data_IF_925897233120
#
_entry.id   IF_925897233120
#
_cell.length_a   1.000
_cell.length_b   1.000
_cell.length_c   1.000
_cell.angle_alpha   90.00
_cell.angle_beta   90.00
_cell.angle_gamma   90.00
#
_symmetry.space_group_name_H-M   'P 1'
#
loop_
_entity.id
_entity.type
_entity.pdbx_description
1 polymer ?
#
# COMPACT_ATOMS: atom_id res chain seq x y z
N UNK A 1 -74.14 38.00 7.26
CA UNK A 1 -72.82 37.23 7.49
C UNK A 1 -72.59 36.42 6.15
N UNK A 2 -71.58 37.56 5.41
CA UNK A 2 -70.54 36.20 4.48
C UNK A 2 -69.75 35.79 5.02
N UNK A 3 -69.89 34.19 4.77
CA UNK A 3 -68.25 33.44 5.45
C UNK A 3 -67.68 33.21 3.99
N UNK A 4 -66.49 33.78 4.13
CA UNK A 4 -65.36 34.15 2.97
C UNK A 4 -64.99 32.28 3.01
N UNK A 5 -64.70 31.38 2.30
CA UNK A 5 -64.10 29.99 2.94
C UNK A 5 -62.98 30.13 1.36
N UNK A 6 -62.24 30.73 2.57
CA UNK A 6 -60.44 30.86 1.50
C UNK A 6 -60.04 29.48 1.35
N UNK A 7 -60.18 28.70 0.02
CA UNK A 7 -59.06 27.92 -0.01
C UNK A 7 -57.92 28.04 0.32
N UNK A 8 -57.23 27.24 0.98
CA UNK A 8 -55.57 27.18 1.34
C UNK A 8 -54.78 26.17 0.40
N UNK A 9 -54.66 27.02 -1.13
CA UNK A 9 -53.62 26.40 -1.51
C UNK A 9 -52.16 25.93 -0.97
N UNK A 10 -52.03 24.79 -0.54
CA UNK A 10 -50.80 23.89 -0.22
C UNK A 10 -49.79 24.15 -1.51
N UNK A 11 -49.27 25.49 -1.71
CA UNK A 11 -48.03 25.02 -2.17
C UNK A 11 -46.99 24.23 -1.92
N UNK A 12 -47.14 23.23 -2.70
CA UNK A 12 -45.80 22.41 -1.97
C UNK A 12 -44.46 23.15 -2.76
N UNK A 13 -44.11 23.84 -1.95
CA UNK A 13 -42.59 24.51 -1.73
C UNK A 13 -41.55 23.44 -1.23
N UNK A 14 -40.45 22.60 -1.71
CA UNK A 14 -39.19 22.36 -1.92
C UNK A 14 -38.97 21.04 -3.16
N UNK A 15 -39.04 21.60 -4.51
CA UNK A 15 -38.15 21.23 -4.95
C UNK A 15 -37.04 21.46 -5.69
N UNK A 16 -36.64 22.59 -4.86
CA UNK A 16 -35.33 23.26 -5.34
C UNK A 16 -34.29 22.94 -4.23
N UNK A 17 -33.92 21.49 -3.85
CA UNK A 17 -33.16 20.97 -2.61
C UNK A 17 -32.23 20.21 -3.28
N UNK A 18 -31.00 20.22 -2.53
CA UNK A 18 -30.15 18.81 -3.08
C UNK A 18 -29.89 18.02 -1.37
N UNK A 19 -30.61 16.47 -1.72
CA UNK A 19 -30.43 15.87 -0.61
C UNK A 19 -29.67 14.99 -0.94
N UNK A 20 -28.24 14.64 -0.14
CA UNK A 20 -27.32 13.84 -0.16
C UNK A 20 -28.27 12.11 -0.14
N UNK A 21 -28.47 11.21 -0.98
CA UNK A 21 -28.65 9.55 -0.41
C UNK A 21 -27.20 9.10 0.04
N UNK A 22 -26.13 9.13 -0.91
CA UNK A 22 -25.06 8.64 -0.33
C UNK A 22 -23.69 9.58 -0.17
N UNK A 23 -22.92 9.78 1.61
CA UNK A 23 -21.89 10.96 1.20
C UNK A 23 -20.79 9.96 1.54
N UNK A 24 -19.27 10.30 0.56
CA UNK A 24 -18.09 9.76 0.98
C UNK A 24 -17.31 10.63 1.49
N UNK A 25 -16.46 10.13 2.61
CA UNK A 25 -15.33 11.23 3.27
C UNK A 25 -14.09 10.55 2.74
N UNK A 26 -13.16 11.07 1.89
CA UNK A 26 -11.94 10.88 1.35
C UNK A 26 -11.05 11.77 2.07
N UNK A 27 -9.60 10.69 2.15
CA UNK A 27 -8.33 11.30 2.66
C UNK A 27 -7.58 10.89 1.33
N UNK A 28 -7.39 12.00 0.81
CA UNK A 28 -6.24 11.82 -0.33
C UNK A 28 -4.88 11.31 -0.20
N UNK A 29 -3.81 10.79 -0.57
CA UNK A 29 -2.62 10.10 -0.30
C UNK A 29 -2.07 10.24 -1.33
N UNK A 30 -0.20 10.03 -1.06
CA UNK A 30 0.61 9.56 -2.41
C UNK A 30 0.56 8.05 -2.32
N UNK A 31 0.22 7.11 -1.30
CA UNK A 31 -0.11 5.55 -1.57
C UNK A 31 -0.96 5.48 -2.08
N UNK A 32 -2.10 6.17 -2.53
CA UNK A 32 -3.13 5.84 -3.66
C UNK A 32 -3.31 6.40 -5.02
N UNK A 33 -2.13 6.96 -5.42
CA UNK A 33 -1.51 7.28 -6.49
C UNK A 33 -1.27 6.79 -7.46
N UNK A 34 -1.38 7.00 -8.92
CA UNK A 34 -1.09 5.88 -9.57
C UNK A 34 -0.69 6.89 -11.06
N UNK A 35 1.01 6.79 -10.73
CA UNK A 35 2.06 5.52 -10.53
C UNK A 35 2.05 6.12 -8.90
N UNK A 36 1.95 5.13 -8.06
CA UNK A 36 2.66 5.37 -6.41
C UNK A 36 4.14 6.42 -6.71
N UNK A 37 3.77 7.06 -5.48
CA UNK A 37 4.63 8.39 -5.19
C UNK A 37 4.85 8.20 -3.55
N UNK A 38 5.76 8.66 -2.91
CA UNK A 38 6.38 8.84 -1.50
C UNK A 38 6.04 10.52 -1.16
N UNK A 39 4.61 10.99 -1.69
CA UNK A 39 4.42 12.14 -1.12
C UNK A 39 3.88 12.03 0.26
N UNK A 40 4.08 12.84 1.25
CA UNK A 40 3.76 12.68 2.41
C UNK A 40 2.56 13.58 2.74
N UNK A 41 2.36 14.42 1.54
CA UNK A 41 1.08 15.36 1.38
C UNK A 41 -0.44 14.66 1.73
N UNK A 42 -1.04 14.94 2.42
CA UNK A 42 -2.68 14.50 2.54
C UNK A 42 -3.47 15.37 2.36
N UNK A 43 -4.50 15.27 1.97
CA UNK A 43 -5.88 16.68 2.08
C UNK A 43 -6.92 15.28 2.59
N UNK A 44 -8.41 16.16 2.30
CA UNK A 44 -9.63 15.63 2.44
C UNK A 44 -10.58 15.84 1.26
N UNK A 45 -11.34 15.08 0.76
CA UNK A 45 -12.65 15.47 0.30
C UNK A 45 -13.91 15.10 0.74
N UNK A 46 -14.86 15.31 0.19
CA UNK A 46 -16.55 14.89 0.49
C UNK A 46 -16.96 14.95 -0.73
N UNK A 47 -17.29 14.17 -1.51
CA UNK A 47 -18.23 13.76 -2.37
C UNK A 47 -19.70 13.10 -2.11
N UNK A 48 -20.80 14.03 -2.53
CA UNK A 48 -22.19 13.66 -1.92
C UNK A 48 -22.80 13.49 -3.21
N UNK A 49 -23.86 12.10 -3.46
CA UNK A 49 -24.54 12.11 -4.42
C UNK A 49 -26.23 12.30 -3.97
N UNK A 50 -27.02 12.90 -5.10
CA UNK A 50 -28.57 12.91 -4.50
C UNK A 50 -28.90 12.07 -5.76
N UNK A 51 -29.60 10.89 -5.76
CA UNK A 51 -29.46 10.02 -7.02
C UNK A 51 -31.18 10.28 -6.96
N UNK A 52 -31.90 10.74 -6.49
CA UNK A 52 -33.20 11.18 -6.89
C UNK A 52 -33.27 12.13 -7.92
N UNK A 53 -32.45 13.45 -7.55
CA UNK A 53 -32.34 14.29 -8.14
C UNK A 53 -31.05 14.52 -9.56
N UNK A 54 -30.24 13.64 -9.42
CA UNK A 54 -29.42 13.58 -10.33
C UNK A 54 -28.27 14.38 -10.21
N UNK A 55 -27.46 14.38 -9.31
CA UNK A 55 -27.18 15.89 -8.66
C UNK A 55 -25.49 15.02 -7.94
N UNK A 56 -24.52 15.70 -8.39
CA UNK A 56 -23.55 15.72 -7.19
C UNK A 56 -22.86 16.66 -6.69
N UNK A 57 -22.10 16.50 -5.28
CA UNK A 57 -21.63 18.06 -4.78
C UNK A 57 -19.97 17.24 -4.31
N UNK A 58 -19.03 17.99 -4.83
CA UNK A 58 -17.72 17.25 -3.94
C UNK A 58 -17.14 18.95 -3.53
N UNK A 59 -16.74 18.68 -2.68
CA UNK A 59 -15.86 19.70 -1.78
C UNK A 59 -14.39 18.98 -1.71
N UNK A 60 -13.46 19.48 -2.32
CA UNK A 60 -11.91 19.29 -1.69
C UNK A 60 -11.02 20.29 -1.22
N UNK A 61 -10.90 19.81 -0.19
CA UNK A 61 -9.72 21.08 0.43
C UNK A 61 -8.50 20.99 0.05
N UNK A 62 -7.83 21.90 0.07
CA UNK A 62 -6.56 22.28 -0.59
C UNK A 62 -5.32 23.04 0.21
N UNK A 63 -5.97 23.09 1.97
CA UNK A 63 -4.69 23.68 2.18
C UNK A 63 -3.58 23.16 2.75
N UNK A 64 -2.06 23.28 3.19
CA UNK A 64 -1.39 22.39 3.40
C UNK A 64 -0.94 21.51 1.72
N UNK A 65 -1.71 21.42 0.81
CA UNK A 65 -1.24 21.21 -0.28
C UNK A 65 0.01 22.05 -1.01
N UNK A 66 1.45 21.88 -0.84
CA UNK A 66 2.50 23.05 -1.36
C UNK A 66 2.38 23.32 -2.80
N UNK A 67 2.74 24.14 -3.54
CA UNK A 67 2.55 23.88 -5.40
C UNK A 67 1.47 23.62 -6.25
N UNK A 68 0.26 23.46 -5.22
CA UNK A 68 -1.06 23.01 -5.89
C UNK A 68 -1.26 23.46 -7.00
N UNK A 69 -1.67 23.26 -8.02
CA UNK A 69 -2.41 23.14 -9.55
C UNK A 69 -3.66 23.64 -9.42
N UNK A 70 -4.42 21.95 -9.97
CA UNK A 70 -5.52 22.11 -10.24
C UNK A 70 -5.75 20.44 -9.46
N UNK A 71 -7.23 20.12 -9.09
CA UNK A 71 -7.82 18.94 -9.23
C UNK A 71 -8.70 18.40 -10.38
N UNK A 72 -9.48 17.40 -10.07
CA UNK A 72 -10.25 16.94 -10.70
C UNK A 72 -10.73 15.60 -10.13
N UNK A 73 -11.97 15.02 -10.48
CA UNK A 73 -12.53 13.79 -10.60
C UNK A 73 -12.45 13.07 -11.77
N UNK A 74 -12.06 12.04 -11.95
CA UNK A 74 -11.67 11.24 -12.92
C UNK A 74 -12.85 9.84 -12.84
N UNK A 75 -12.83 9.19 -14.32
CA UNK A 75 -13.47 8.09 -14.22
C UNK A 75 -11.88 6.93 -14.35
N UNK A 76 -12.31 5.61 -13.85
CA UNK A 76 -10.77 4.94 -13.46
C UNK A 76 -11.30 3.79 -12.25
N UNK A 77 -11.03 2.69 -11.48
CA UNK A 77 -10.89 2.17 -10.86
C UNK A 77 -9.67 1.93 -10.48
N UNK A 78 -9.66 1.16 -9.01
CA UNK A 78 -8.16 0.90 -8.36
C UNK A 78 -7.24 0.95 -9.24
N UNK A 79 -5.68 1.15 -9.02
CA UNK A 79 -5.04 1.25 -9.62
C UNK A 79 -4.88 1.46 -11.03
N UNK A 80 -5.84 1.94 -11.29
CA UNK A 80 -6.52 2.94 -13.04
C UNK A 80 -5.89 4.30 -13.05
N UNK A 81 -5.74 4.84 -14.20
CA UNK A 81 -5.96 6.11 -14.54
C UNK A 81 -7.27 6.01 -15.82
N UNK A 82 -7.66 7.54 -16.10
CA UNK A 82 -8.62 7.58 -16.68
C UNK A 82 -9.14 8.77 -16.95
N UNK A 83 -10.15 9.49 -17.56
CA UNK A 83 -10.74 10.26 -18.39
C UNK A 83 -11.21 11.16 -17.24
N UNK A 84 -10.80 12.44 -17.43
CA UNK A 84 -11.09 13.76 -16.09
C UNK A 84 -13.26 13.91 -16.84
N UNK A 85 -13.66 13.53 -15.60
CA UNK A 85 -15.08 13.76 -15.46
C UNK A 85 -15.70 15.31 -15.14
N UNK A 86 -14.94 16.32 -14.03
CA UNK A 86 -15.10 17.08 -13.76
C UNK A 86 -14.08 17.77 -12.97
N UNK A 87 -14.18 19.11 -13.50
CA UNK A 87 -13.22 20.11 -12.98
C UNK A 87 -13.38 21.11 -11.48
N UNK A 88 -12.43 20.70 -10.38
CA UNK A 88 -12.25 20.93 -9.12
C UNK A 88 -12.35 22.91 -8.88
N UNK A 89 -13.48 23.69 -8.79
CA UNK A 89 -13.31 25.15 -9.10
C UNK A 89 -13.26 25.71 -7.62
N UNK A 90 -12.63 27.29 -7.68
CA UNK A 90 -13.36 27.99 -6.08
C UNK A 90 -14.48 28.39 -6.62
N UNK A 91 -15.25 28.41 -5.21
CA UNK A 91 -16.71 28.70 -5.22
C UNK A 91 -16.88 30.43 -5.52
N UNK A 92 -17.50 29.78 -6.58
CA UNK A 92 -18.13 31.33 -7.20
C UNK A 92 -18.63 32.39 -6.38
N UNK A 93 -19.31 32.52 -4.66
CA UNK A 93 -19.66 33.27 -3.95
C UNK A 93 -19.25 33.30 -2.85
N UNK A 94 -17.63 32.93 -3.10
CA UNK A 94 -17.24 32.84 -1.03
C UNK A 94 -16.23 33.80 -1.03
N UNK A 95 -15.96 34.37 -0.31
CA UNK A 95 -14.81 35.53 0.27
C UNK A 95 -14.07 34.79 1.34
N UNK A 96 -13.05 34.24 1.36
CA UNK A 96 -12.38 33.46 2.73
C UNK A 96 -11.89 34.74 4.17
N UNK A 97 -12.49 34.17 4.49
CA UNK A 97 -11.81 35.14 5.84
C UNK A 97 -10.24 34.29 6.64
N UNK A 98 -9.40 35.41 7.26
CA UNK A 98 -8.70 34.86 7.62
C UNK A 98 -8.33 33.56 8.33
N UNK A 99 -7.24 32.65 8.35
CA UNK A 99 -7.33 31.27 8.98
C UNK A 99 -8.33 30.46 8.38
N UNK A 100 -9.33 30.40 7.66
CA UNK A 100 -10.99 29.98 6.95
C UNK A 100 -9.87 28.90 5.99
N UNK A 101 -9.86 27.56 5.74
CA UNK A 101 -9.64 26.64 5.36
C UNK A 101 -9.95 26.92 3.35
N UNK A 102 -9.14 26.58 2.98
CA UNK A 102 -9.50 26.98 1.13
C UNK A 102 -9.67 25.77 1.26
N UNK A 103 -11.11 25.65 -0.19
CA UNK A 103 -11.72 24.27 -0.73
C UNK A 103 -11.59 25.08 -1.75
N UNK A 104 -12.34 23.58 -2.71
CA UNK A 104 -12.33 23.60 -4.43
C UNK A 104 -13.93 23.12 -4.47
N UNK A 105 -14.83 23.16 -5.33
CA UNK A 105 -16.10 22.49 -5.59
C UNK A 105 -16.26 21.89 -6.63
N UNK A 106 -17.03 20.89 -6.77
CA UNK A 106 -17.48 20.41 -8.05
C UNK A 106 -18.93 20.35 -8.00
N UNK A 107 -19.93 20.73 -8.85
CA UNK A 107 -21.54 20.80 -8.58
C UNK A 107 -21.79 20.17 -10.16
N UNK A 108 -22.54 19.53 -10.02
CA UNK A 108 -23.78 18.54 -11.52
C UNK A 108 -24.63 18.50 -10.93
N UNK A 109 -25.76 18.56 -11.92
CA UNK A 109 -27.19 18.90 -11.92
C UNK A 109 -28.00 17.70 -12.81
N UNK A 110 -27.33 16.76 -13.46
CA UNK A 110 -27.82 16.06 -14.91
C UNK A 110 -26.96 14.84 -15.00
N UNK A 111 -26.32 14.44 -13.91
CA UNK A 111 -25.94 12.59 -13.77
C UNK A 111 -26.60 11.73 -14.96
N UNK A 112 -26.20 11.15 -15.39
CA UNK A 112 -26.57 10.10 -16.18
C UNK A 112 -26.95 8.99 -15.36
N UNK A 113 -27.42 8.19 -15.75
CA UNK A 113 -27.58 6.71 -14.65
C UNK A 113 -26.28 5.76 -14.64
N UNK A 114 -25.43 5.83 -15.49
CA UNK A 114 -24.13 5.07 -16.04
C UNK A 114 -23.04 6.00 -15.09
N UNK A 115 -23.09 6.88 -14.92
CA UNK A 115 -22.55 7.69 -14.24
C UNK A 115 -22.54 7.44 -12.71
N UNK A 116 -23.96 7.39 -12.47
CA UNK A 116 -24.19 7.32 -11.02
C UNK A 116 -23.69 5.41 -10.74
N UNK A 117 -24.24 4.51 -11.39
CA UNK A 117 -23.56 3.72 -11.47
C UNK A 117 -22.25 3.16 -10.83
N UNK A 118 -21.33 4.20 -12.10
CA UNK A 118 -20.08 4.01 -12.05
C UNK A 118 -19.33 4.90 -10.31
N UNK A 119 -19.85 6.30 -10.27
CA UNK A 119 -19.41 6.33 -8.87
C UNK A 119 -19.83 5.36 -7.39
N UNK A 120 -20.81 4.88 -7.66
CA UNK A 120 -21.11 3.86 -6.43
C UNK A 120 -20.55 2.97 -6.62
N UNK A 121 -20.21 1.95 -7.33
CA UNK A 121 -19.72 1.07 -7.69
C UNK A 121 -17.70 1.33 -7.79
N UNK A 122 -17.41 2.95 -7.45
CA UNK A 122 -16.53 2.94 -7.04
C UNK A 122 -14.94 3.13 -8.07
N UNK A 123 -15.36 3.35 -9.58
CA UNK A 123 -14.98 3.51 -10.42
C UNK A 123 -14.16 5.21 -10.84
N UNK A 124 -14.21 5.67 -10.08
CA UNK A 124 -14.17 7.32 -10.00
C UNK A 124 -13.13 7.42 -8.50
N UNK A 125 -12.31 8.50 -9.25
CA UNK A 125 -11.48 9.63 -8.29
C UNK A 125 -10.85 10.32 -8.28
N UNK A 126 -10.48 11.17 -7.10
CA UNK A 126 -10.03 12.45 -6.52
C UNK A 126 -8.56 12.23 -7.07
N UNK A 127 -7.80 13.48 -8.09
CA UNK A 127 -6.69 13.36 -8.21
C UNK A 127 -6.44 14.92 -7.66
N UNK A 128 -5.30 15.28 -7.00
CA UNK A 128 -4.67 16.73 -7.06
C UNK A 128 -3.04 16.93 -7.74
N UNK A 129 -3.34 17.55 -8.77
CA UNK A 129 -1.86 17.64 -8.84
C UNK A 129 -1.17 19.12 -8.50
N UNK A 130 0.10 19.19 -8.23
CA UNK A 130 1.03 20.00 -8.24
C UNK A 130 2.61 20.20 -8.65
N UNK A 131 3.15 21.52 -8.61
CA UNK A 131 4.14 21.38 -9.24
C UNK A 131 5.03 20.27 -9.43
N UNK A 132 5.30 19.81 -8.13
CA UNK A 132 6.28 18.55 -8.03
C UNK A 132 6.13 17.56 -8.76
N UNK A 133 4.38 17.26 -8.92
CA UNK A 133 4.10 15.74 -9.35
C UNK A 133 2.71 16.25 -10.29
N UNK A 134 3.26 16.76 -11.53
CA UNK A 134 2.00 16.99 -12.08
C UNK A 134 1.51 15.74 -12.92
N UNK A 135 1.90 14.66 -13.00
CA UNK A 135 0.79 13.24 -13.20
C UNK A 135 -0.07 13.51 -12.22
N UNK A 136 0.02 13.87 -11.21
CA UNK A 136 -1.54 13.94 -9.97
C UNK A 136 -0.74 13.25 -8.36
N UNK A 137 -0.34 14.29 -7.40
CA UNK A 137 0.80 13.72 -6.42
C UNK A 137 -0.28 12.89 -5.21
N UNK A 138 -1.60 13.36 -4.88
CA UNK A 138 -2.12 12.75 -4.23
C UNK A 138 -3.58 12.24 -4.46
N UNK A 139 -3.90 10.86 -4.19
CA UNK A 139 -5.28 10.75 -5.02
C UNK A 139 -6.17 9.83 -3.78
N UNK A 140 -7.46 9.39 -4.50
CA UNK A 140 -8.29 8.92 -3.44
C UNK A 140 -9.46 8.71 -4.37
N UNK A 141 -9.63 7.26 -3.94
CA UNK A 141 -10.57 6.25 -4.45
C UNK A 141 -12.10 6.81 -4.01
N UNK A 142 -13.19 6.83 -5.09
CA UNK A 142 -14.62 7.21 -4.44
C UNK A 142 -15.27 5.86 -3.95
N UNK A 143 -14.61 5.45 -3.10
CA UNK A 143 -15.44 4.91 -2.06
C UNK A 143 -16.24 4.47 -0.65
N UNK A 144 -17.11 3.88 -0.37
CA UNK A 144 -17.54 3.90 0.81
C UNK A 144 -16.82 3.71 1.95
N UNK A 145 -16.68 3.95 3.12
CA UNK A 145 -16.10 3.58 4.25
C UNK A 145 -16.07 2.03 4.69
N UNK A 146 -16.90 0.95 4.10
CA UNK A 146 -16.78 -0.09 4.19
C UNK A 146 -15.69 -0.97 3.16
N UNK A 147 -15.00 0.35 2.91
CA UNK A 147 -13.87 -0.53 1.72
C UNK A 147 -12.46 -0.18 2.28
N UNK A 148 -11.87 -0.79 2.21
CA UNK A 148 -10.14 -0.71 2.90
C UNK A 148 -9.31 -0.53 1.35
N UNK A 149 -8.55 0.51 1.44
CA UNK A 149 -7.50 0.31 0.36
C UNK A 149 -6.36 0.68 0.84
N UNK A 150 -5.45 -0.03 0.30
CA UNK A 150 -4.11 -1.07 0.29
C UNK A 150 -3.22 -0.40 -0.96
N UNK A 151 -2.21 -0.45 -0.74
CA UNK A 151 -1.36 -0.41 -1.70
C UNK A 151 -0.07 -0.65 -1.47
N UNK A 152 1.14 -1.58 -2.32
CA UNK A 152 2.48 -2.45 -2.01
C UNK A 152 2.83 -2.10 -2.99
N UNK A 153 4.74 -2.01 -2.71
CA UNK A 153 5.19 -2.50 -4.14
C UNK A 153 6.19 -3.74 -3.83
N UNK A 154 6.35 -4.35 -5.21
CA UNK A 154 6.68 -5.36 -5.41
C UNK A 154 7.97 -5.30 -6.41
N UNK A 155 8.99 -6.02 -5.91
CA UNK A 155 10.26 -5.93 -6.81
C UNK A 155 11.00 -7.55 -6.58
N UNK A 156 12.53 -7.27 -7.04
CA UNK A 156 13.77 -8.82 -7.00
C UNK A 156 13.55 -8.83 -5.64
N UNK A 157 13.58 -7.88 -4.60
CA UNK A 157 14.94 -7.99 -3.32
C UNK A 157 13.72 -8.18 -2.48
N UNK A 158 12.35 -8.14 -2.32
CA UNK A 158 11.73 -8.76 -1.61
C UNK A 158 11.20 -10.67 -1.85
N UNK A 159 11.85 -11.28 -3.32
CA UNK A 159 11.38 -12.49 -3.64
C UNK A 159 12.02 -13.66 -2.74
N UNK A 160 11.81 -14.47 -2.18
CA UNK A 160 12.50 -15.52 -1.90
C UNK A 160 13.11 -16.89 -2.25
N UNK A 161 14.37 -17.33 -2.32
CA UNK A 161 15.36 -16.06 -2.47
C UNK A 161 15.57 -14.66 -3.26
N UNK A 162 16.42 -13.56 -3.04
CA UNK A 162 16.28 -12.74 -3.99
C UNK A 162 16.52 -12.68 -5.24
N UNK A 163 16.01 -11.68 -5.74
CA UNK A 163 16.39 -11.70 -7.39
C UNK A 163 17.16 -10.71 -7.87
N UNK A 164 18.09 -10.06 -8.94
CA UNK A 164 18.76 -9.46 -9.16
C UNK A 164 17.87 -8.58 -10.30
N UNK A 165 17.12 -8.18 -9.93
CA UNK A 165 16.21 -7.30 -11.63
C UNK A 165 16.14 -6.22 -10.94
N UNK A 166 15.70 -5.34 -12.07
CA UNK A 166 15.41 -4.17 -12.22
C UNK A 166 13.45 -4.03 -12.31
N UNK A 167 13.21 -5.30 -12.77
CA UNK A 167 11.77 -5.59 -12.54
C UNK A 167 11.14 -5.18 -11.33
N UNK A 168 9.49 -4.51 -11.45
CA UNK A 168 8.89 -3.78 -10.71
C UNK A 168 7.68 -4.05 -10.60
N UNK A 169 6.68 -3.60 -9.48
CA UNK A 169 5.09 -3.62 -9.53
C UNK A 169 4.53 -2.81 -8.35
N UNK A 170 3.20 -2.08 -8.72
CA UNK A 170 2.69 -1.67 -7.92
C UNK A 170 1.50 -1.93 -8.04
N UNK A 171 1.00 -2.33 -6.95
CA UNK A 171 -0.36 -3.28 -6.19
C UNK A 171 -1.07 -2.26 -5.59
N UNK A 172 -2.51 -2.44 -5.94
CA UNK A 172 -3.38 -1.81 -5.62
C UNK A 172 -4.69 -2.60 -5.08
N UNK A 173 -5.19 -2.39 -3.67
CA UNK A 173 -6.27 -3.12 -2.97
C UNK A 173 -7.72 -2.29 -2.90
N UNK A 174 -8.55 -3.04 -2.72
CA UNK A 174 -9.96 -2.98 -2.47
C UNK A 174 -10.59 -3.74 -1.82
N UNK A 175 -10.86 -3.81 -0.40
CA UNK A 175 -11.52 -4.91 0.59
C UNK A 175 -12.67 -4.02 0.82
N UNK A 176 -13.80 -4.75 0.55
CA UNK A 176 -15.06 -4.69 0.92
C UNK A 176 -15.47 -5.34 2.33
N UNK A 177 -15.74 -4.79 3.20
CA UNK A 177 -15.75 -5.58 4.37
C UNK A 177 -17.16 -6.29 4.72
N UNK A 178 -18.10 -5.75 3.65
CA UNK A 178 -19.32 -5.73 3.79
C UNK A 178 -19.80 -7.31 3.15
N UNK A 179 -19.44 -7.13 1.92
CA UNK A 179 -19.42 -8.00 0.52
C UNK A 179 -18.13 -9.11 0.67
N UNK A 180 -17.76 -8.57 1.82
CA UNK A 180 -16.16 -9.56 1.97
C UNK A 180 -15.32 -10.32 0.37
N UNK A 181 -15.44 -9.03 -0.05
CA UNK A 181 -14.67 -9.07 -1.22
C UNK A 181 -13.35 -8.66 -1.83
N UNK A 182 -12.44 -9.02 -2.63
CA UNK A 182 -11.01 -8.28 -2.81
C UNK A 182 -11.13 -7.91 -4.60
N UNK A 183 -10.55 -7.03 -4.94
CA UNK A 183 -10.38 -6.05 -5.70
C UNK A 183 -9.19 -5.76 -6.29
N UNK A 184 -8.23 -6.37 -6.78
CA UNK A 184 -6.74 -6.00 -6.91
C UNK A 184 -6.52 -5.90 -8.24
N UNK A 185 -5.55 -4.80 -8.44
CA UNK A 185 -4.67 -4.45 -9.71
C UNK A 185 -3.29 -4.42 -9.43
N UNK A 186 -2.49 -4.63 -10.23
CA UNK A 186 -1.02 -4.67 -9.98
C UNK A 186 -0.56 -4.36 -11.45
N UNK A 187 0.28 -3.45 -11.73
CA UNK A 187 0.91 -2.50 -12.54
C UNK A 187 1.86 -3.09 -12.10
N UNK A 188 2.69 -3.87 -13.10
CA UNK A 188 3.91 -4.10 -13.48
C UNK A 188 4.68 -3.80 -14.59
N UNK A 189 6.13 -4.24 -14.17
CA UNK A 189 7.17 -3.47 -15.51
C UNK A 189 8.47 -4.35 -15.70
N UNK A 190 8.86 -4.63 -16.82
CA UNK A 190 9.76 -5.50 -17.18
C UNK A 190 9.71 -6.92 -16.96
N UNK A 191 8.59 -7.41 -16.98
CA UNK A 191 7.98 -9.11 -16.37
C UNK A 191 7.09 -9.25 -17.64
N UNK A 192 6.89 -8.54 -18.80
CA UNK A 192 5.89 -9.15 -19.81
C UNK A 192 5.84 -10.59 -20.59
N UNK A 193 6.50 -11.12 -20.13
CA UNK A 193 6.60 -12.61 -20.28
C UNK A 193 6.35 -13.23 -19.08
N UNK A 194 5.73 -12.90 -17.90
CA UNK A 194 5.27 -13.45 -17.12
C UNK A 194 4.43 -14.87 -17.25
N UNK A 195 4.55 -15.97 -17.18
CA UNK A 195 3.23 -16.90 -17.06
C UNK A 195 2.68 -17.01 -15.87
N UNK A 196 2.52 -16.43 -15.19
CA UNK A 196 1.73 -16.50 -13.86
C UNK A 196 2.01 -15.46 -12.86
N UNK A 197 0.66 -15.22 -12.17
CA UNK A 197 0.45 -14.90 -10.73
C UNK A 197 -0.50 -14.84 -9.77
N UNK A 198 0.32 -14.55 -8.78
CA UNK A 198 -0.77 -15.52 -7.40
C UNK A 198 -0.72 -13.94 -6.32
N UNK A 199 -1.66 -14.04 -5.59
CA UNK A 199 -1.64 -13.71 -4.00
C UNK A 199 -1.16 -15.12 -3.33
N UNK A 200 -0.43 -15.12 -2.44
CA UNK A 200 0.45 -16.19 -1.35
C UNK A 200 -0.41 -15.92 0.13
N UNK A 201 -0.10 -16.85 0.95
CA UNK A 201 0.06 -16.66 2.33
C UNK A 201 1.91 -16.62 2.61
N UNK A 202 1.84 -16.38 3.58
CA UNK A 202 3.73 -16.11 3.97
C UNK A 202 3.87 -14.86 4.54
N UNK A 203 4.44 -14.91 5.56
CA UNK A 203 4.89 -13.70 5.83
C UNK A 203 6.77 -13.19 5.46
N UNK A 204 7.32 -12.16 5.76
CA UNK A 204 8.46 -11.73 5.06
C UNK A 204 9.22 -13.09 5.16
N UNK A 205 10.48 -13.26 4.00
CA UNK A 205 11.06 -14.53 4.26
C UNK A 205 10.82 -15.60 4.09
N UNK A 206 9.43 -15.66 4.16
CA UNK A 206 8.58 -16.75 4.13
C UNK A 206 7.93 -17.44 2.67
N UNK A 207 7.71 -18.83 2.13
CA UNK A 207 7.68 -19.11 1.08
C UNK A 207 5.82 -20.20 1.38
N UNK A 208 4.46 -19.85 1.10
CA UNK A 208 3.83 -20.28 1.45
C UNK A 208 2.79 -20.42 -0.10
N UNK A 209 1.54 -20.95 0.47
CA UNK A 209 0.53 -21.90 -0.38
C UNK A 209 0.29 -20.75 -1.22
N UNK A 210 -0.83 -21.08 -2.71
CA UNK A 210 -1.51 -19.69 -3.08
C UNK A 210 -2.80 -19.54 -2.55
N UNK A 211 -3.26 -18.54 -2.44
CA UNK A 211 -4.68 -18.34 -2.08
C UNK A 211 -5.35 -17.46 -3.46
N UNK A 212 -5.02 -16.93 -4.30
CA UNK A 212 -5.59 -16.39 -5.16
C UNK A 212 -4.67 -16.09 -6.62
N UNK A 213 -4.83 -17.08 -7.72
CA UNK A 213 -4.80 -17.04 -8.92
C UNK A 213 -4.78 -15.46 -9.56
N UNK A 214 -3.94 -14.72 -10.06
CA UNK A 214 -4.06 -13.57 -10.74
C UNK A 214 -4.55 -13.68 -12.13
N UNK A 215 -5.47 -12.89 -12.83
CA UNK A 215 -5.61 -12.69 -14.27
C UNK A 215 -4.57 -11.53 -14.83
N UNK A 216 -4.08 -12.10 -15.67
CA UNK A 216 -3.33 -10.60 -17.07
C UNK A 216 -4.17 -10.37 -17.73
N UNK A 217 -4.24 -9.38 -17.72
CA UNK A 217 -4.71 -8.22 -18.68
C UNK A 217 -4.56 -8.59 -20.32
N UNK A 218 -5.42 -8.87 -20.99
CA UNK A 218 -4.93 -9.47 -22.40
C UNK A 218 -4.43 -7.97 -23.04
N UNK A 219 -4.81 -7.09 -23.47
CA UNK A 219 -4.75 -5.64 -23.87
C UNK A 219 -3.48 -5.13 -23.55
N UNK A 220 -3.10 -5.57 -22.12
CA UNK A 220 -1.69 -4.79 -21.29
C UNK A 220 -1.19 -6.55 -20.64
N UNK A 221 0.15 -6.97 -20.99
CA UNK A 221 0.41 -7.83 -20.10
C UNK A 221 1.02 -7.49 -18.75
N UNK A 222 1.37 -6.39 -18.71
CA UNK A 222 2.10 -5.93 -16.91
C UNK A 222 0.90 -5.40 -16.33
N UNK A 223 -0.43 -5.70 -16.84
CA UNK A 223 -1.32 -5.53 -15.68
C UNK A 223 -2.21 -6.58 -15.37
N UNK A 224 -2.21 -6.94 -13.90
CA UNK A 224 -2.92 -8.41 -13.54
C UNK A 224 -3.32 -7.87 -12.57
N UNK A 225 -5.31 -8.61 -12.14
CA UNK A 225 -6.22 -8.60 -11.35
C UNK A 225 -6.56 -9.39 -10.69
N UNK A 226 -7.31 -9.42 -9.92
CA UNK A 226 -7.98 -10.86 -8.86
C UNK A 226 -9.05 -11.08 -9.73
N UNK A 227 -9.69 -12.22 -9.86
CA UNK A 227 -10.77 -12.31 -10.78
C UNK A 227 -11.81 -11.70 -10.15
N UNK A 228 -12.91 -11.36 -11.07
CA UNK A 228 -14.17 -10.70 -10.47
C UNK A 228 -14.86 -11.69 -9.08
N UNK A 229 -15.39 -10.83 -8.17
CA UNK A 229 -15.88 -11.42 -7.02
C UNK A 229 -14.96 -12.14 -6.16
N UNK A 230 -13.88 -12.12 -6.40
CA UNK A 230 -12.67 -13.11 -5.19
C UNK A 230 -13.27 -12.95 -3.97
N UNK A 231 -13.24 -13.48 -3.23
CA UNK A 231 -14.15 -13.51 -1.90
C UNK A 231 -12.98 -13.61 -1.07
N UNK A 232 -12.55 -12.83 0.39
CA UNK A 232 -12.00 -12.99 1.20
C UNK A 232 -12.09 -12.72 2.38
N UNK A 233 -12.47 -13.80 3.72
CA UNK A 233 -12.80 -13.43 4.68
C UNK A 233 -12.53 -12.36 5.47
N UNK A 234 -13.29 -11.74 6.12
CA UNK A 234 -12.66 -10.87 7.13
C UNK A 234 -11.27 -10.94 7.85
N UNK A 235 -11.63 -12.11 8.71
CA UNK A 235 -10.26 -13.20 9.29
C UNK A 235 -8.88 -13.15 8.30
N UNK A 236 -9.04 -13.64 7.05
CA UNK A 236 -7.87 -13.44 6.14
C UNK A 236 -7.64 -12.21 5.59
N UNK A 237 -8.63 -11.15 5.58
CA UNK A 237 -7.84 -9.60 5.64
C UNK A 237 -7.34 -9.30 6.54
N UNK A 238 -8.12 -9.68 7.93
CA UNK A 238 -6.94 -9.02 9.42
C UNK A 238 -5.37 -10.04 8.86
N UNK A 239 -5.38 -11.16 8.63
CA UNK A 239 -3.92 -11.76 8.82
C UNK A 239 -3.44 -10.47 7.41
N UNK A 240 -3.68 -10.65 6.58
CA UNK A 240 -3.21 -9.66 5.55
C UNK A 240 -2.58 -8.59 5.81
N UNK A 241 -3.45 -7.83 6.59
CA UNK A 241 -2.92 -5.85 7.06
C UNK A 241 -2.06 -6.51 8.23
N UNK A 242 -1.64 -7.67 8.73
CA UNK A 242 -0.27 -8.20 9.55
C UNK A 242 0.63 -8.25 9.43
N UNK A 243 0.80 -8.28 7.44
CA UNK A 243 1.65 -8.90 6.43
C UNK A 243 1.75 -9.86 6.58
N UNK A 244 0.49 -10.73 6.30
CA UNK A 244 0.85 -12.50 6.46
C UNK A 244 0.67 -13.06 5.06
N UNK A 245 0.60 -11.78 3.35
CA UNK A 245 0.15 -12.42 2.34
C UNK A 245 0.89 -11.78 1.66
N UNK A 246 1.51 -12.01 0.30
CA UNK A 246 2.29 -11.42 -0.86
C UNK A 246 1.50 -11.67 -2.10
N UNK A 247 1.82 -10.82 -2.96
CA UNK A 247 1.59 -11.29 -4.28
C UNK A 247 3.12 -11.67 -4.97
N UNK A 248 2.84 -12.78 -5.43
CA UNK A 248 4.33 -13.33 -6.31
C UNK A 248 4.12 -13.48 -8.38
N UNK A 249 4.84 -13.16 -9.09
CA UNK A 249 4.82 -12.74 -10.78
C UNK A 249 6.07 -13.73 -11.17
N UNK A 250 6.21 -14.26 -11.98
CA UNK A 250 6.68 -15.90 -12.43
C UNK A 250 7.19 -15.27 -13.47
N UNK A 251 8.45 -15.63 -13.86
CA UNK A 251 8.91 -15.44 -15.44
C UNK A 251 9.77 -16.74 -15.89
N UNK A 252 9.51 -17.33 -17.12
CA UNK A 252 10.62 -18.46 -17.79
C UNK A 252 11.91 -18.49 -17.01
N UNK A 253 12.44 -17.31 -16.80
CA UNK A 253 13.75 -17.35 -15.68
C UNK A 253 14.01 -17.10 -14.68
N UNK A 254 12.64 -16.85 -14.09
CA UNK A 254 12.70 -17.08 -12.48
C UNK A 254 11.07 -17.77 -12.07
N UNK A 255 10.93 -18.97 -12.40
CA UNK A 255 9.79 -19.85 -12.46
C UNK A 255 9.75 -19.75 -10.69
N UNK A 256 10.01 -19.58 -9.78
CA UNK A 256 9.73 -19.44 -8.56
C UNK A 256 9.30 -18.37 -8.30
N UNK A 257 9.32 -16.91 -8.70
CA UNK A 257 8.85 -15.63 -8.88
C UNK A 257 10.11 -15.13 -9.15
N UNK A 258 9.97 -13.90 -10.49
CA UNK A 258 11.14 -12.76 -10.65
C UNK A 258 10.73 -11.89 -8.92
N UNK A 259 9.47 -11.23 -9.00
CA UNK A 259 9.59 -9.86 -8.02
C UNK A 259 8.25 -10.60 -7.28
N UNK A 260 8.32 -10.26 -6.26
CA UNK A 260 7.25 -10.15 -4.74
C UNK A 260 7.15 -8.87 -4.18
N UNK A 261 5.88 -8.57 -3.60
CA UNK A 261 5.25 -7.59 -3.30
C UNK A 261 4.28 -7.85 -2.28
N UNK A 262 5.02 -7.79 -0.88
CA UNK A 262 4.47 -8.09 0.67
C UNK A 262 3.03 -7.30 0.85
N UNK A 263 2.07 -7.59 1.37
CA UNK A 263 0.75 -6.85 1.90
C UNK A 263 0.72 -6.56 2.82
N UNK A 264 0.39 -5.18 3.51
CA UNK A 264 -0.15 -5.40 4.88
C UNK A 264 -0.57 -3.62 5.31
N UNK A 265 -0.50 -3.41 5.96
CA UNK A 265 -1.44 -2.46 6.41
C UNK A 265 -0.39 -0.85 6.80
N UNK A 266 -0.25 0.18 6.45
CA UNK A 266 0.34 1.29 6.46
C UNK A 266 0.97 1.08 7.42
N UNK A 267 0.74 0.87 8.63
CA UNK A 267 1.46 1.08 10.01
C UNK A 267 2.61 0.00 9.84
N UNK A 268 2.98 -0.60 8.62
CA UNK A 268 4.41 -1.40 8.88
C UNK A 268 5.61 -1.15 7.31
N UNK A 269 6.37 -1.05 8.20
CA UNK A 269 7.40 -1.05 7.20
C UNK A 269 8.64 -2.28 6.74
N UNK A 270 8.26 -2.51 5.68
CA UNK A 270 9.81 -3.50 5.01
C UNK A 270 10.63 -3.37 4.38
N UNK A 271 11.82 -4.07 4.95
CA UNK A 271 13.47 -4.15 4.55
C UNK A 271 13.58 -5.70 4.10
N UNK A 272 14.62 -5.18 2.96
CA UNK A 272 15.41 -6.34 2.49
C UNK A 272 16.92 -5.92 2.57
N UNK A 273 17.61 -7.10 2.83
CA UNK A 273 19.32 -6.66 2.67
C UNK A 273 19.97 -7.61 2.27
N UNK A 274 21.14 -7.50 1.65
CA UNK A 274 21.87 -9.20 1.96
C UNK A 274 22.67 -8.91 2.84
N UNK A 275 23.29 -10.43 3.06
CA UNK A 275 24.38 -10.77 3.78
C UNK A 275 25.68 -11.35 2.90
N UNK A 276 26.83 -10.84 3.67
CA UNK A 276 28.49 -11.32 2.89
C UNK A 276 29.01 -11.38 4.06
N UNK A 277 30.51 -11.61 3.74
CA UNK A 277 31.51 -11.92 4.76
C UNK A 277 32.12 -10.55 4.41
N UNK A 278 32.02 -9.84 3.33
CA UNK A 278 32.28 -8.48 2.82
C UNK A 278 31.67 -7.29 4.24
N UNK A 279 30.71 -7.96 4.56
CA UNK A 279 30.22 -6.66 4.87
C UNK A 279 30.81 -6.79 6.94
N UNK A 280 31.27 -8.06 7.24
CA UNK A 280 31.86 -7.79 8.63
C UNK A 280 32.59 -7.23 9.45
N UNK A 281 32.97 -6.39 10.44
CA UNK A 281 33.99 -6.05 10.49
C UNK A 281 34.98 -6.22 11.89
N UNK A 282 36.28 -6.99 11.37
CA UNK A 282 36.83 -6.78 10.30
C UNK A 282 35.75 -7.71 8.73
N UNK A 283 36.64 -7.45 7.71
CA UNK A 283 35.46 -8.60 6.68
C UNK A 283 36.55 -9.92 6.92
N UNK A 284 35.53 -10.64 6.25
CA UNK A 284 35.96 -12.01 6.17
C UNK A 284 35.73 -12.43 4.80
N UNK A 285 36.80 -13.47 4.42
CA UNK A 285 36.65 -13.84 2.74
C UNK A 285 36.17 -15.39 2.73
N UNK A 286 34.94 -15.15 2.85
CA UNK A 286 33.88 -16.54 2.52
C UNK A 286 33.29 -16.39 1.39
N UNK A 287 32.64 -17.80 0.77
CA UNK A 287 31.66 -17.64 0.11
C UNK A 287 30.39 -17.90 0.48
N UNK A 288 29.94 -17.76 1.61
CA UNK A 288 28.73 -17.72 2.60
C UNK A 288 28.18 -16.48 1.94
N UNK A 289 26.86 -16.19 1.88
CA UNK A 289 25.95 -15.35 2.06
C UNK A 289 24.56 -15.83 2.13
N UNK A 290 24.05 -14.18 2.08
CA UNK A 290 22.65 -14.62 2.92
C UNK A 290 21.53 -13.51 2.51
N UNK A 291 20.11 -14.04 2.37
CA UNK A 291 19.27 -12.74 2.34
C UNK A 291 18.17 -12.24 3.58
N UNK A 292 18.14 -11.32 3.95
CA UNK A 292 17.27 -10.53 5.31
C UNK A 292 16.04 -10.26 4.67
N UNK A 293 15.48 -10.29 5.53
CA UNK A 293 14.15 -9.86 5.12
C UNK A 293 13.45 -9.12 6.65
N UNK A 294 12.77 -7.95 6.66
CA UNK A 294 12.49 -7.89 7.68
C UNK A 294 11.26 -6.76 7.54
N UNK A 295 9.75 -6.89 8.56
CA UNK A 295 8.44 -6.60 8.43
C UNK A 295 8.51 -5.81 9.98
N UNK A 296 8.71 -4.47 10.43
CA UNK A 296 8.44 -3.43 11.40
C UNK A 296 7.27 -3.20 11.49
N UNK A 297 6.31 -3.13 12.72
CA UNK A 297 5.39 -2.26 12.83
C UNK A 297 5.60 -0.92 13.50
N UNK A 298 5.71 -0.18 12.79
CA UNK A 298 5.98 1.77 12.80
C UNK A 298 5.24 2.21 14.34
N UNK A 299 3.86 1.47 15.05
CA UNK A 299 3.24 1.79 15.51
C UNK A 299 3.88 0.92 16.82
N UNK A 300 3.77 0.18 17.08
CA UNK A 300 3.77 -0.59 18.23
C UNK A 300 5.71 -1.40 18.76
N UNK A 301 6.17 -1.57 17.40
CA UNK A 301 7.48 -2.41 17.30
C UNK A 301 7.75 -3.41 17.27
N UNK A 302 6.43 -4.05 17.13
CA UNK A 302 6.63 -5.52 16.54
C UNK A 302 7.55 -5.74 15.78
N UNK A 303 8.44 -7.02 15.59
CA UNK A 303 9.30 -7.16 14.52
C UNK A 303 9.63 -8.55 13.89
N UNK A 304 8.61 -8.71 12.59
CA UNK A 304 9.26 -10.62 12.10
C UNK A 304 10.73 -10.07 11.22
N UNK A 305 11.59 -10.81 11.82
CA UNK A 305 12.45 -10.99 10.59
C UNK A 305 12.92 -12.06 10.12
N UNK A 306 13.43 -12.56 9.49
CA UNK A 306 14.12 -13.50 8.88
C UNK A 306 15.00 -13.75 8.01
N UNK A 307 15.86 -14.69 8.49
CA UNK A 307 17.29 -14.98 7.35
C UNK A 307 17.57 -16.00 6.46
N UNK A 308 17.52 -16.00 4.96
CA UNK A 308 18.18 -17.32 4.06
C UNK A 308 19.31 -17.12 3.67
N UNK A 309 20.06 -17.90 4.25
CA UNK A 309 21.40 -18.09 4.79
C UNK A 309 21.90 -19.75 3.96
N UNK A 310 23.01 -19.68 3.05
CA UNK A 310 23.96 -20.21 2.05
C UNK A 310 25.79 -20.27 2.69
N UNK A 311 25.79 -21.09 3.06
CA UNK A 311 27.26 -21.53 3.06
C UNK A 311 27.60 -21.86 4.36
N UNK A 312 26.73 -21.42 5.81
CA UNK A 312 26.67 -21.67 6.94
C UNK A 312 26.21 -22.61 7.64
N UNK A 313 25.79 -23.62 7.15
CA UNK A 313 25.29 -24.78 7.77
C UNK A 313 25.48 -25.24 9.01
N UNK A 314 26.45 -24.95 9.59
CA UNK A 314 27.20 -25.39 10.78
C UNK A 314 26.76 -23.63 11.75
N UNK A 315 26.11 -23.03 11.40
CA UNK A 315 25.99 -21.76 11.89
C UNK A 315 25.38 -22.18 13.42
N UNK A 316 26.36 -21.56 14.52
CA UNK A 316 25.90 -22.06 15.91
C UNK A 316 24.72 -20.76 16.14
N UNK A 317 24.80 -19.58 15.98
CA UNK A 317 24.01 -18.20 16.45
C UNK A 317 23.89 -17.31 15.54
N UNK A 318 23.09 -16.15 15.37
CA UNK A 318 22.42 -15.00 14.49
C UNK A 318 22.29 -13.93 15.40
N UNK A 319 22.23 -12.83 15.22
CA UNK A 319 21.98 -11.66 16.25
C UNK A 319 21.44 -10.19 15.69
N UNK A 320 20.40 -9.69 15.88
CA UNK A 320 20.48 -8.49 15.69
C UNK A 320 21.18 -7.56 16.81
N UNK A 321 22.05 -6.81 15.72
CA UNK A 321 22.69 -5.47 16.99
C UNK A 321 22.81 -4.19 16.34
N UNK A 322 23.11 -3.72 17.60
CA UNK A 322 23.26 -1.84 17.33
C UNK A 322 24.21 -1.40 16.57
N UNK A 323 24.43 -0.87 15.73
CA UNK A 323 25.68 -0.25 14.75
C UNK A 323 24.93 -0.11 13.66
N UNK A 324 25.68 1.09 13.07
CA UNK A 324 25.56 1.56 12.31
C UNK A 324 26.63 0.85 10.60
N UNK A 325 26.98 1.05 9.81
CA UNK A 325 27.86 0.38 8.87
C UNK A 325 29.22 0.66 9.04
N UNK A 326 29.83 -0.26 9.27
CA UNK A 326 31.33 -0.55 9.65
C UNK A 326 31.20 -0.41 10.42
N UNK A 327 31.00 -0.28 11.72
CA UNK A 327 30.90 -0.41 12.92
C UNK A 327 30.10 -1.40 13.77
N UNK A 328 30.54 -2.50 14.70
CA UNK A 328 30.25 -2.99 15.60
C UNK A 328 29.26 -3.03 16.66
N UNK A 329 28.48 -3.47 17.03
CA UNK A 329 27.69 -2.90 18.62
C UNK A 329 27.32 -4.19 19.25
N UNK A 330 26.56 -3.82 20.19
CA UNK A 330 26.09 -4.85 21.46
C UNK A 330 24.87 -5.78 20.60
N UNK A 331 24.36 -7.08 21.06
CA UNK A 331 23.20 -7.29 20.80
C UNK A 331 22.15 -7.13 21.38
N UNK A 332 21.47 -6.73 20.21
CA UNK A 332 19.70 -6.30 20.23
C UNK A 332 18.36 -7.27 20.76
N UNK A 333 18.94 -8.53 20.00
CA UNK A 333 18.15 -9.86 19.51
C UNK A 333 18.72 -10.87 19.11
N UNK A 334 18.83 -11.85 19.65
CA UNK A 334 19.11 -13.53 19.26
C UNK A 334 17.97 -13.69 18.27
N UNK A 335 18.55 -13.91 17.40
CA UNK A 335 17.62 -14.99 15.80
C UNK A 335 17.69 -16.36 16.77
N UNK A 336 16.41 -17.16 16.29
CA UNK A 336 16.55 -18.55 16.32
C UNK A 336 16.47 -19.10 14.88
N UNK A 337 17.69 -20.36 15.53
CA UNK A 337 17.56 -21.31 14.27
C UNK A 337 16.17 -22.32 13.76
N UNK A 338 15.47 -22.03 12.11
CA UNK A 338 14.11 -22.77 12.09
C UNK A 338 14.65 -24.31 12.18
N UNK A 339 13.52 -24.90 13.09
CA UNK A 339 13.71 -26.37 13.13
C UNK A 339 13.84 -27.28 11.86
N UNK A 340 13.13 -26.41 11.03
CA UNK A 340 12.81 -27.58 9.37
C UNK A 340 13.80 -27.14 8.25
N UNK A 341 14.71 -26.40 8.82
CA UNK A 341 15.75 -25.34 7.74
C UNK A 341 16.82 -25.00 8.42
N UNK A 342 17.98 -25.58 8.39
CA UNK A 342 19.06 -25.21 9.46
C UNK A 342 19.85 -23.71 8.50
N UNK A 343 19.33 -23.56 7.39
CA UNK A 343 19.36 -22.25 6.51
C UNK A 343 18.99 -21.11 7.46
N UNK A 344 17.70 -21.29 8.10
CA UNK A 344 16.93 -20.49 7.60
C UNK A 344 17.26 -19.74 9.82
N UNK A 345 17.31 -18.35 10.22
CA UNK A 345 16.91 -17.56 11.28
C UNK A 345 15.76 -17.03 11.24
N UNK A 346 15.38 -16.76 12.69
CA UNK A 346 14.12 -15.78 12.33
C UNK A 346 14.27 -14.87 14.28
N UNK A 347 13.25 -13.80 14.68
CA UNK A 347 13.16 -13.12 15.19
C UNK A 347 12.06 -14.36 16.05
N UNK A 348 12.32 -14.48 17.46
CA UNK A 348 11.70 -15.06 18.37
C UNK A 348 10.29 -14.53 18.26
N UNK A 349 9.27 -15.02 18.70
CA UNK A 349 7.53 -14.78 18.27
C UNK A 349 7.47 -13.99 19.63
N UNK A 350 6.74 -13.23 19.09
CA UNK A 350 6.75 -11.46 20.02
C UNK A 350 7.73 -10.67 19.94
N UNK A 351 8.55 -10.97 18.95
CA UNK A 351 9.99 -9.76 19.03
C UNK A 351 9.27 -8.44 19.11
N UNK A 352 9.48 -7.45 19.91
CA UNK A 352 8.96 -6.12 19.91
C UNK A 352 10.20 -5.33 20.43
N UNK A 353 10.29 -4.16 19.54
CA UNK A 353 11.45 -3.02 19.75
C UNK A 353 11.06 -1.94 20.65
N UNK A 354 12.19 -1.31 21.32
CA UNK A 354 11.45 -0.69 22.37
C UNK A 354 11.17 0.80 21.12
N UNK A 355 10.77 2.10 21.82
CA UNK A 355 10.68 3.68 20.49
C UNK A 355 11.79 4.02 20.34
N UNK A 356 12.75 3.92 21.54
CA UNK A 356 14.67 3.85 20.85
C UNK A 356 15.02 2.88 19.82
N UNK A 357 14.65 1.54 19.93
CA UNK A 357 15.39 0.77 18.73
C UNK A 357 14.56 1.03 17.72
N UNK A 358 13.16 1.14 17.48
CA UNK A 358 12.33 1.73 16.33
C UNK A 358 13.02 2.28 15.42
N UNK A 359 13.39 3.88 16.44
CA UNK A 359 14.37 5.30 15.58
C UNK A 359 15.29 4.80 14.89
N UNK A 360 16.34 4.12 15.83
CA UNK A 360 17.38 3.18 15.27
C UNK A 360 17.18 2.50 14.11
N UNK A 361 16.56 1.55 14.25
CA UNK A 361 16.03 0.79 12.76
C UNK A 361 15.82 1.21 11.76
N UNK A 362 14.80 2.33 11.76
CA UNK A 362 14.51 3.11 10.57
C UNK A 362 15.39 3.89 10.44
N UNK A 363 16.34 4.49 10.94
CA UNK A 363 17.69 5.15 10.62
C UNK A 363 18.87 4.49 9.70
N UNK A 364 18.83 2.78 9.64
CA UNK A 364 19.90 2.39 9.38
C UNK A 364 20.96 1.73 10.07
N UNK A 365 20.51 2.01 12.02
CA UNK A 365 21.10 1.59 12.97
C UNK A 365 21.72 0.05 13.67
N UNK A 366 21.22 -1.03 12.74
CA UNK A 366 20.71 -2.12 13.09
C UNK A 366 20.97 -3.19 11.72
N UNK A 367 22.25 -4.04 12.34
CA UNK A 367 22.74 -5.15 11.63
C UNK A 367 22.64 -6.64 12.21
N UNK A 368 22.83 -7.35 11.08
CA UNK A 368 22.40 -9.17 11.27
C UNK A 368 23.66 -9.70 11.18
N UNK A 369 24.25 -10.34 11.99
CA UNK A 369 25.30 -11.41 11.76
C UNK A 369 24.57 -12.72 12.09
N UNK A 370 26.25 -13.61 11.29
CA UNK A 370 25.24 -15.42 11.77
C UNK A 370 26.65 -15.72 11.82
N UNK A 371 27.28 -16.88 13.35
CA UNK A 371 28.45 -17.18 13.02
C UNK A 371 28.58 -18.72 13.35
N UNK A 372 29.54 -19.34 12.85
CA UNK A 372 29.97 -20.23 13.02
C UNK A 372 31.01 -20.67 13.50
N UNK A 373 31.05 -21.64 13.60
CA UNK A 373 32.98 -22.63 14.65
C UNK A 373 34.05 -21.86 14.22
N UNK A 374 34.20 -21.84 13.11
CA UNK A 374 35.13 -21.30 12.31
C UNK A 374 35.57 -19.62 12.03
N UNK A 375 34.55 -18.91 12.36
CA UNK A 375 34.36 -17.62 12.63
C UNK A 375 33.23 -17.35 13.32
N UNK A 376 33.72 -17.14 14.83
CA UNK A 376 32.97 -17.21 16.33
C UNK A 376 32.40 -15.35 16.15
N UNK A 377 33.28 -14.61 15.82
CA UNK A 377 33.01 -13.13 15.67
C UNK A 377 31.81 -12.83 14.93
N UNK A 378 31.55 -13.65 13.43
CA UNK A 378 30.70 -13.36 12.74
C UNK A 378 31.32 -13.65 11.62
N UNK A 379 30.31 -14.67 10.50
CA UNK A 379 30.89 -15.29 9.10
C UNK A 379 29.98 -14.17 8.15
N UNK A 380 29.01 -13.56 8.31
CA UNK A 380 28.52 -12.90 7.25
C UNK A 380 27.46 -11.78 7.87
N UNK A 381 27.18 -10.62 7.37
CA UNK A 381 26.91 -9.54 8.06
C UNK A 381 25.83 -9.32 6.72
N UNK A 382 24.90 -8.72 7.41
CA UNK A 382 23.84 -7.44 6.42
C UNK A 382 23.46 -6.39 7.34
N UNK A 383 23.55 -4.93 6.68
CA UNK A 383 23.27 -3.74 7.45
C UNK A 383 21.63 -4.23 7.14
N UNK A 384 20.94 -3.56 7.93
CA UNK A 384 19.98 -3.35 7.98
C UNK A 384 19.61 -1.71 7.41
N UNK A 385 19.09 -1.40 6.30
CA UNK A 385 18.59 -0.02 5.85
C UNK A 385 17.60 0.01 5.48
N UNK A 386 16.71 1.17 5.30
CA UNK A 386 15.36 1.53 4.62
C UNK A 386 15.30 1.65 3.12
#
# INVERSE_FOLDING_TARGET
MKKLVVLMAVFLLSACGFEATQTYHLTLSGSQAVPLNDSELSTKARVQLDEKRKKLRARLYIDGIEGFKFAHIHNGGIGETGGVEYTFEAPKKHKWKHGEKRYLVVRENGLSYAEMEALKNGDWYINVHTEAVPSGEVRAQIVPKTITILSFKADGSQQVPSVATDASGQGYLAYNSVEETLNLRVNSQGIEDAVAAHIHTGRVGSNGGVLVVLDQNAEDPNVWTAPEDTSLSAETFEDMLSGAFYTNFHTPANPPGEIRGQIFSPDYSIYTFPLSGDQEVPPVTTDASGDGYALLNDVNGHLDLRLVTRGVEDAVAAHIHQGITGTNGGVVVGLEQSVDDVSVWQTPVDTTLTDEQKVMFQSGGHYVNVHTPAVGSGEIRGQIEP
#
